data_IF_275007989303
#
_entry.id   IF_275007989303
#
_cell.length_a   1.000
_cell.length_b   1.000
_cell.length_c   1.000
_cell.angle_alpha   90.00
_cell.angle_beta   90.00
_cell.angle_gamma   90.00
#
_symmetry.space_group_name_H-M   'P 1'
#
loop_
_entity.id
_entity.type
_entity.pdbx_description
1 polymer ?
#
# COMPACT_ATOMS: atom_id res chain seq x y z
N UNK A 1 -2.99 13.84 -24.95
CA UNK A 1 -2.78 13.40 -23.58
C UNK A 1 -4.16 12.69 -23.30
N UNK A 2 -4.72 11.67 -23.22
CA UNK A 2 -5.36 10.81 -22.27
C UNK A 2 -5.33 11.78 -20.53
N UNK A 3 -6.64 12.09 -20.27
CA UNK A 3 -6.46 12.80 -19.06
C UNK A 3 -6.51 11.84 -17.89
N UNK A 4 -5.72 12.23 -17.07
CA UNK A 4 -5.11 11.50 -15.91
C UNK A 4 -6.65 11.02 -14.87
N UNK A 5 -6.81 10.26 -14.64
CA UNK A 5 -7.97 10.00 -13.85
C UNK A 5 -8.13 10.94 -12.65
N UNK A 6 -9.11 10.72 -11.83
CA UNK A 6 -8.78 11.90 -10.92
C UNK A 6 -8.75 11.18 -9.66
N UNK A 7 -7.58 11.48 -8.90
CA UNK A 7 -7.10 10.79 -7.72
C UNK A 7 -8.32 10.85 -6.97
N UNK A 8 -8.81 9.78 -6.64
CA UNK A 8 -9.74 9.11 -5.61
C UNK A 8 -9.65 10.14 -4.17
N UNK A 9 -9.82 10.58 -3.28
CA UNK A 9 -9.89 11.68 -2.46
C UNK A 9 -10.37 10.10 -1.67
N UNK A 10 -9.14 9.19 -0.68
CA UNK A 10 -9.30 8.28 -0.03
C UNK A 10 -9.46 8.42 1.02
N UNK A 11 -10.39 8.49 1.47
CA UNK A 11 -11.40 8.75 2.52
C UNK A 11 -11.85 7.37 2.90
N UNK A 12 -11.46 6.73 3.39
CA UNK A 12 -11.92 4.79 3.40
C UNK A 12 -12.58 4.68 5.13
N UNK A 13 -12.57 5.85 5.68
CA UNK A 13 -13.17 6.29 7.12
C UNK A 13 -14.04 6.40 6.73
N UNK A 14 -15.29 5.09 7.51
CA UNK A 14 -16.59 5.27 7.59
C UNK A 14 -16.95 6.22 8.44
N UNK A 15 -18.23 6.31 8.62
CA UNK A 15 -18.85 7.18 9.43
C UNK A 15 -18.71 6.45 10.95
N UNK A 16 -18.68 5.31 11.40
CA UNK A 16 -18.71 4.67 12.59
C UNK A 16 -16.91 4.42 12.82
N UNK A 17 -15.72 5.22 11.83
CA UNK A 17 -14.45 5.07 12.45
C UNK A 17 -13.88 4.07 12.26
N UNK A 18 -14.62 3.31 11.30
CA UNK A 18 -13.53 2.02 10.53
C UNK A 18 -12.41 2.35 9.82
N UNK A 19 -11.69 1.58 9.71
CA UNK A 19 -10.44 1.88 9.00
C UNK A 19 -9.52 3.56 9.32
N UNK A 20 -10.18 4.22 10.69
CA UNK A 20 -9.52 5.39 10.50
C UNK A 20 -8.43 5.44 11.22
N UNK A 21 -8.35 4.62 12.70
CA UNK A 21 -6.97 3.98 12.89
C UNK A 21 -6.75 3.32 13.97
N UNK A 22 -5.79 1.88 14.23
CA UNK A 22 -5.53 2.00 15.56
C UNK A 22 -4.14 0.45 14.64
N UNK A 23 -4.45 -0.22 13.70
CA UNK A 23 -3.73 -1.52 13.56
C UNK A 23 -1.96 -1.15 13.15
N UNK A 24 -1.43 -2.03 13.41
CA UNK A 24 0.12 -2.03 13.31
C UNK A 24 0.16 -2.76 12.01
N UNK A 25 0.80 -2.00 10.93
CA UNK A 25 0.79 -2.33 9.81
C UNK A 25 1.98 -3.60 9.56
N UNK A 26 1.15 -4.76 9.86
CA UNK A 26 2.14 -6.19 10.53
C UNK A 26 2.23 -6.83 9.53
N UNK A 27 3.24 -7.57 8.91
CA UNK A 27 4.19 -7.66 7.62
C UNK A 27 2.75 -9.32 7.26
N UNK A 28 1.53 -10.07 8.48
CA UNK A 28 1.02 -10.86 7.97
C UNK A 28 0.24 -10.09 7.40
N UNK A 29 -0.49 -8.94 7.45
CA UNK A 29 -1.31 -8.33 6.82
C UNK A 29 -1.09 -7.46 5.33
N UNK A 30 0.42 -7.67 5.25
CA UNK A 30 0.99 -7.45 3.80
C UNK A 30 0.59 -8.39 3.03
N UNK A 31 1.48 -10.11 3.27
CA UNK A 31 1.61 -10.96 3.00
C UNK A 31 0.04 -11.49 2.84
N UNK A 32 -1.18 -10.88 2.74
CA UNK A 32 -2.27 -11.17 2.82
C UNK A 32 -2.81 -10.78 1.70
N UNK A 33 -2.01 -9.41 0.75
CA UNK A 33 -2.48 -8.68 -0.22
C UNK A 33 -2.04 -9.36 -1.60
N UNK A 34 -2.84 -9.45 -2.31
CA UNK A 34 -2.83 -9.90 -3.92
C UNK A 34 -2.84 -9.17 -5.10
N UNK A 35 -2.09 -9.28 -6.12
CA UNK A 35 -1.95 -8.93 -7.62
C UNK A 35 -3.57 -8.87 -8.04
N UNK A 36 -3.91 -7.95 -8.12
CA UNK A 36 -5.33 -7.40 -8.93
C UNK A 36 -6.33 -7.00 -7.99
N UNK A 37 -6.29 -7.25 -6.36
CA UNK A 37 -6.80 -6.50 -5.53
C UNK A 37 -7.23 -4.76 -6.02
N UNK A 38 -8.56 -5.14 -5.49
CA UNK A 38 -9.29 -3.23 -5.18
C UNK A 38 -8.19 -2.67 -4.51
N UNK A 39 -8.59 -1.11 -4.36
CA UNK A 39 -7.94 -0.50 -3.24
C UNK A 39 -8.99 -0.52 -2.02
N UNK A 40 -9.73 -1.00 -2.04
CA UNK A 40 -11.32 -1.44 -0.82
C UNK A 40 -10.43 -2.71 -0.18
N UNK A 41 -10.07 -3.88 -1.08
CA UNK A 41 -9.85 -4.79 -0.63
C UNK A 41 -8.20 -5.05 0.43
N UNK A 42 -7.70 -3.87 -0.34
CA UNK A 42 -6.55 -3.48 0.36
C UNK A 42 -6.20 -3.21 1.65
N UNK A 43 -7.27 -1.78 1.78
CA UNK A 43 -7.54 -1.07 2.93
C UNK A 43 -8.23 -2.04 3.90
N UNK A 44 -9.35 -2.85 3.37
CA UNK A 44 -9.41 -4.04 3.95
C UNK A 44 -8.50 -4.89 4.81
N UNK A 45 -7.69 -5.47 4.05
CA UNK A 45 -6.42 -6.23 4.66
C UNK A 45 -5.51 -5.33 5.05
N UNK A 46 -5.33 -4.49 4.99
CA UNK A 46 -4.16 -3.71 5.67
C UNK A 46 -5.00 -3.32 7.21
N UNK A 47 -6.00 -3.10 7.47
CA UNK A 47 -7.24 -2.53 8.71
C UNK A 47 -7.17 -1.20 8.66
N UNK A 48 -6.28 -0.33 7.26
CA UNK A 48 -5.74 0.97 7.84
C UNK A 48 -6.61 1.91 6.44
N UNK A 49 -6.40 3.18 6.69
CA UNK A 49 -6.62 4.23 5.92
C UNK A 49 -5.14 4.30 4.94
N UNK A 50 -5.30 5.06 3.69
CA UNK A 50 -4.47 5.54 3.30
C UNK A 50 -4.34 7.07 3.87
N UNK A 51 -2.93 7.44 3.73
CA UNK A 51 -3.16 8.30 4.13
C UNK A 51 -2.77 9.97 3.22
N UNK A 52 -2.05 9.21 1.88
CA UNK A 52 -2.20 9.70 0.69
C UNK A 52 -2.36 9.19 -0.30
N UNK A 53 -2.41 10.15 -1.77
CA UNK A 53 -2.26 9.28 -2.77
C UNK A 53 -1.95 10.21 -3.73
N UNK A 54 -1.24 9.74 -4.65
CA UNK A 54 -0.42 10.40 -5.37
C UNK A 54 -0.56 9.62 -6.94
N UNK A 55 0.26 10.60 -7.41
CA UNK A 55 0.47 9.91 -9.35
C UNK A 55 2.28 9.10 -9.19
N UNK A 56 2.18 8.35 -9.83
CA UNK A 56 3.91 7.70 -10.09
C UNK A 56 3.87 6.67 -11.37
N UNK A 57 5.27 6.54 -11.29
CA UNK A 57 5.23 5.46 -12.68
C UNK A 57 6.08 3.99 -12.40
N UNK A 58 5.42 3.24 -12.07
CA UNK A 58 6.11 1.48 -11.97
C UNK A 58 6.17 0.98 -13.84
N UNK A 59 7.42 0.39 -13.15
CA UNK A 59 7.29 -0.36 -14.73
C UNK A 59 7.26 0.39 -15.97
N UNK A 60 7.10 1.65 -15.97
CA UNK A 60 7.02 2.32 -17.05
C UNK A 60 5.66 2.46 -17.98
N UNK A 61 4.69 2.36 -16.84
CA UNK A 61 3.08 2.47 -16.85
C UNK A 61 2.88 3.66 -15.63
N UNK A 62 1.70 4.43 -15.89
CA UNK A 62 1.04 5.01 -14.67
C UNK A 62 0.29 4.22 -14.25
N UNK A 63 0.50 4.59 -12.80
CA UNK A 63 0.26 4.41 -11.49
C UNK A 63 -0.46 5.23 -10.81
N UNK A 64 -1.26 4.71 -9.58
CA UNK A 64 -1.83 5.80 -8.63
C UNK A 64 -1.00 5.45 -7.09
N UNK A 65 -0.61 5.24 -6.70
CA UNK A 65 0.32 5.31 -5.48
C UNK A 65 -0.40 5.78 -4.40
N UNK A 66 -1.14 4.96 -3.16
CA UNK A 66 -1.09 5.20 -1.85
C UNK A 66 -0.09 4.59 -1.05
N UNK A 67 -0.01 5.92 0.18
CA UNK A 67 1.14 5.55 1.26
C UNK A 67 0.15 5.32 2.56
N UNK A 68 -0.01 4.31 3.09
CA UNK A 68 -0.14 3.74 4.15
C UNK A 68 1.23 3.88 5.77
N UNK A 69 1.00 4.33 6.69
CA UNK A 69 2.24 4.77 7.33
C UNK A 69 1.86 4.41 8.99
N UNK A 70 2.53 4.07 9.87
CA UNK A 70 2.72 3.37 11.13
C UNK A 70 3.82 3.07 12.02
N UNK A 71 4.13 4.55 13.23
CA UNK A 71 5.15 4.54 13.60
C UNK A 71 6.58 4.14 13.19
N UNK A 72 7.24 3.27 12.91
CA UNK A 72 8.20 2.74 12.67
C UNK A 72 8.25 1.61 11.04
N UNK A 73 6.85 1.80 10.69
CA UNK A 73 6.47 1.13 9.21
C UNK A 73 5.91 1.46 8.26
N UNK A 74 5.98 1.62 6.83
CA UNK A 74 4.94 1.69 6.00
C UNK A 74 4.12 1.22 4.95
N UNK A 75 3.58 0.77 4.13
CA UNK A 75 3.05 0.39 3.34
C UNK A 75 3.20 0.97 1.74
N UNK A 76 3.27 0.82 1.17
CA UNK A 76 3.27 1.96 -0.10
C UNK A 76 2.27 0.67 -1.51
N UNK A 77 1.62 1.62 -2.03
CA UNK A 77 0.62 0.32 -2.99
C UNK A 77 0.74 0.98 -4.05
N UNK A 78 0.89 0.32 -4.92
CA UNK A 78 0.84 1.16 -6.79
C UNK A 78 -0.19 0.41 -7.56
N UNK A 79 -1.38 1.01 -7.78
CA UNK A 79 -2.37 0.34 -8.62
C UNK A 79 -2.30 0.99 -10.18
N UNK A 80 -2.88 0.18 -10.64
CA UNK A 80 -2.33 0.24 -12.30
C UNK A 80 -4.25 -0.20 -13.21
N UNK A 81 -5.03 0.64 -13.79
CA UNK A 81 -5.95 0.35 -14.39
C UNK A 81 -7.22 -0.09 -12.59
N UNK A 82 -6.91 0.62 -12.22
CA UNK A 82 -7.73 0.20 -10.17
C UNK A 82 -7.73 -0.92 -9.73
N UNK A 83 -6.29 -1.42 -10.20
CA UNK A 83 -6.02 -2.99 -9.75
C UNK A 83 -4.32 -2.84 -8.92
N UNK A 84 -4.25 -3.47 -8.13
CA UNK A 84 -3.27 -3.18 -7.39
C UNK A 84 -2.26 -4.32 -8.17
N UNK A 85 -0.84 -3.63 -8.45
CA UNK A 85 -0.11 -3.85 -9.26
C UNK A 85 1.22 -4.43 -8.73
N UNK A 86 1.69 -3.49 -7.41
CA UNK A 86 2.43 -4.36 -6.60
C UNK A 86 2.46 -3.63 -5.38
N UNK A 87 3.22 -3.42 -4.31
CA UNK A 87 3.39 -3.26 -2.98
C UNK A 87 4.69 -3.29 -2.10
N UNK A 88 4.78 -2.03 -1.40
CA UNK A 88 6.22 -2.17 -0.78
C UNK A 88 6.42 -2.51 0.57
N UNK A 89 6.51 -3.03 1.40
CA UNK A 89 6.32 -2.84 3.00
C UNK A 89 7.76 -2.81 3.46
N UNK A 90 7.56 -1.67 4.64
CA UNK A 90 8.91 -1.50 5.02
C UNK A 90 9.23 -1.22 6.74
N UNK A 91 9.90 -2.09 7.09
CA UNK A 91 10.02 -1.75 8.50
C UNK A 91 11.15 -1.58 9.15
N UNK A 92 11.27 -0.24 10.15
CA UNK A 92 12.64 0.37 10.98
C UNK A 92 12.60 -0.37 11.86
N UNK A 93 13.91 -1.11 12.13
CA UNK A 93 14.15 -1.23 13.38
C UNK A 93 15.17 -0.95 14.33
N UNK A 94 14.73 -0.29 15.25
CA UNK A 94 15.52 0.80 16.20
C UNK A 94 16.64 0.01 16.74
N UNK A 95 16.80 -0.86 16.75
CA UNK A 95 17.82 -1.30 17.86
C UNK A 95 19.01 -2.00 16.78
N UNK A 96 18.81 -2.28 15.57
CA UNK A 96 19.86 -2.92 14.33
C UNK A 96 19.51 -1.24 13.51
N UNK A 97 19.08 -0.22 13.50
CA UNK A 97 18.77 0.61 12.30
C UNK A 97 18.98 0.07 11.20
N UNK A 98 18.28 -1.35 10.71
CA UNK A 98 17.49 -1.58 9.42
C UNK A 98 17.13 -1.86 9.12
N UNK A 99 16.33 -1.21 8.16
CA UNK A 99 15.14 -1.30 7.48
C UNK A 99 15.21 -2.60 6.62
N UNK A 100 14.13 -3.50 7.21
CA UNK A 100 13.67 -4.56 6.39
C UNK A 100 12.78 -3.81 5.26
N UNK A 101 12.59 -4.69 3.94
CA UNK A 101 11.24 -3.99 2.79
C UNK A 101 11.18 -5.49 2.49
N UNK A 102 10.09 -5.61 2.65
CA UNK A 102 9.20 -6.76 1.85
C UNK A 102 8.78 -6.25 0.36
N UNK A 103 8.32 -6.50 -0.46
CA UNK A 103 7.77 -6.43 -2.00
C UNK A 103 6.92 -7.44 -2.21
N UNK A 104 5.79 -7.10 -2.77
CA UNK A 104 5.01 -8.07 -3.67
C UNK A 104 5.33 -7.16 -4.70
N UNK A 105 5.90 -8.40 -5.56
CA UNK A 105 5.77 -8.24 -7.22
C UNK A 105 4.53 -7.98 -8.15
N UNK A 106 4.48 -7.81 -9.18
CA UNK A 106 3.67 -7.44 -10.25
C UNK A 106 3.24 -9.29 -10.69
N UNK A 107 4.18 -10.26 -10.51
CA UNK A 107 3.81 -11.52 -10.54
C UNK A 107 3.24 -12.17 -9.73
N UNK A 108 3.14 -11.61 -8.60
CA UNK A 108 2.26 -12.22 -7.04
C UNK A 108 3.41 -12.95 -5.90
N UNK A 109 4.65 -13.01 -6.41
CA UNK A 109 6.04 -12.88 -5.23
C UNK A 109 6.12 -12.32 -4.57
N UNK A 110 6.52 -12.77 -3.64
CA UNK A 110 7.52 -12.10 -2.58
C UNK A 110 8.75 -12.17 -2.12
N UNK A 111 9.51 -10.79 -2.20
CA UNK A 111 10.94 -10.70 -2.27
C UNK A 111 11.50 -9.92 -1.20
N UNK A 112 12.03 -10.35 -0.22
CA UNK A 112 12.72 -9.39 1.14
C UNK A 112 14.02 -9.21 1.03
N UNK A 113 14.42 -7.86 1.31
CA UNK A 113 16.01 -7.30 1.15
C UNK A 113 16.39 -6.19 2.45
N UNK A 114 16.99 -5.48 2.38
CA UNK A 114 17.56 -4.99 3.77
C UNK A 114 18.13 -3.25 3.61
#
# INVERSE_FOLDING_TARGET
>A
MKPKPELQTFNTCDSNGKYCDRSMLNIGSFNALSVGMTAEEVTGKLQKNAESSSWATVDGKEAVRYEYSASITSVTVNYIDGKLYSAIHSIYDPRSKVVKVTDLNNDGSFTQHE
#
